data_IF_409360896757
#
_entry.id   IF_409360896757
#
_cell.length_a   1.000
_cell.length_b   1.000
_cell.length_c   1.000
_cell.angle_alpha   90.00
_cell.angle_beta   90.00
_cell.angle_gamma   90.00
#
_symmetry.space_group_name_H-M   'P 1'
#
loop_
_entity.id
_entity.type
_entity.pdbx_description
1 polymer ?
#
# COMPACT_ATOMS: atom_id res chain seq x y z
N UNK A 1 -16.55 10.99 -19.46
CA UNK A 1 -17.04 10.44 -18.42
C UNK A 1 -15.61 9.57 -18.09
N UNK A 2 -15.04 10.14 -16.87
CA UNK A 2 -13.46 9.36 -16.57
C UNK A 2 -13.54 7.92 -16.26
N UNK A 3 -12.98 6.97 -17.21
CA UNK A 3 -13.33 5.92 -16.53
C UNK A 3 -11.67 5.77 -15.59
N UNK A 4 -12.16 5.65 -14.14
CA UNK A 4 -10.75 5.63 -13.20
C UNK A 4 -10.88 3.86 -13.24
N UNK A 5 -9.65 3.10 -13.65
CA UNK A 5 -9.83 2.22 -13.05
C UNK A 5 -8.82 1.65 -12.00
N UNK A 6 -9.58 1.19 -11.23
CA UNK A 6 -9.21 0.43 -9.84
C UNK A 6 -7.59 0.56 -9.84
N UNK A 7 -6.71 -0.18 -10.67
CA UNK A 7 -5.81 -0.85 -10.75
C UNK A 7 -4.75 0.57 -11.42
N UNK A 8 -4.80 1.42 -11.96
CA UNK A 8 -4.47 2.66 -12.64
C UNK A 8 -4.31 3.97 -12.49
N UNK A 9 -4.53 3.84 -10.55
CA UNK A 9 -4.71 5.33 -10.31
C UNK A 9 -3.26 6.03 -10.34
N UNK A 10 -3.17 7.40 -10.53
CA UNK A 10 -1.94 8.12 -10.66
C UNK A 10 -0.71 7.83 -9.48
N UNK A 11 -1.29 7.51 -8.27
CA UNK A 11 -0.53 7.45 -7.54
C UNK A 11 0.47 6.07 -7.35
N UNK A 12 -0.05 5.20 -8.33
CA UNK A 12 0.49 3.62 -8.51
C UNK A 12 1.75 3.65 -9.70
N UNK A 13 1.03 4.70 -10.66
CA UNK A 13 1.36 4.57 -11.73
C UNK A 13 3.09 5.60 -11.32
N UNK A 14 3.16 6.97 -10.60
CA UNK A 14 4.07 7.22 -10.52
C UNK A 14 5.22 6.20 -9.81
N UNK A 15 4.63 6.02 -8.68
CA UNK A 15 5.53 4.89 -8.02
C UNK A 15 5.93 3.71 -8.54
N UNK A 16 5.23 3.31 -9.63
CA UNK A 16 5.95 2.12 -10.67
C UNK A 16 7.00 2.41 -11.30
N UNK A 17 6.60 3.91 -12.03
CA UNK A 17 7.54 4.46 -12.87
C UNK A 17 8.74 5.01 -12.09
N UNK A 18 8.87 5.58 -10.75
CA UNK A 18 9.74 5.59 -10.11
C UNK A 18 11.02 4.11 -9.56
N UNK A 19 10.06 3.04 -9.42
CA UNK A 19 10.76 2.06 -9.16
C UNK A 19 11.45 1.60 -10.31
N UNK A 20 11.12 1.79 -11.61
CA UNK A 20 11.23 1.15 -12.84
C UNK A 20 13.10 2.29 -13.20
N UNK A 21 12.77 3.34 -13.04
CA UNK A 21 13.71 4.18 -12.81
C UNK A 21 15.34 3.96 -11.93
N UNK A 22 15.03 3.28 -11.22
CA UNK A 22 15.64 2.42 -10.21
C UNK A 22 16.33 1.32 -10.85
N UNK A 23 15.86 0.71 -11.96
CA UNK A 23 16.16 -0.54 -12.30
C UNK A 23 15.27 -2.15 -11.41
N UNK A 24 14.33 -1.85 -10.84
CA UNK A 24 13.74 -2.87 -10.20
C UNK A 24 12.75 -3.30 -11.05
N UNK A 25 12.84 -4.48 -11.28
CA UNK A 25 11.72 -4.85 -12.21
C UNK A 25 11.04 -5.85 -11.11
N UNK A 26 9.15 -5.59 -11.87
CA UNK A 26 8.45 -5.67 -10.83
C UNK A 26 7.02 -6.11 -11.54
N UNK A 27 6.29 -7.10 -10.73
CA UNK A 27 4.76 -6.73 -11.46
C UNK A 27 3.82 -6.27 -11.21
N UNK A 28 2.72 -5.61 -11.52
CA UNK A 28 1.98 -4.72 -11.24
C UNK A 28 0.21 -5.79 -11.45
N UNK A 29 -0.21 -5.19 -9.95
CA UNK A 29 -1.99 -5.14 -9.90
C UNK A 29 -1.69 -7.03 -10.02
N UNK A 30 -1.39 -7.88 -9.10
CA UNK A 30 -1.02 -9.45 -9.05
C UNK A 30 -2.19 -10.18 -7.95
N UNK A 31 -3.18 -10.22 -9.37
CA UNK A 31 -4.32 -10.84 -8.87
C UNK A 31 -3.93 -12.20 -7.97
N UNK A 32 -2.88 -13.17 -8.66
CA UNK A 32 -2.82 -14.23 -8.41
C UNK A 32 -1.73 -14.41 -6.48
N UNK A 33 -1.84 -12.92 -6.32
CA UNK A 33 -1.10 -13.08 -4.74
C UNK A 33 -2.33 -12.86 -3.72
N UNK A 34 -2.34 -13.42 -2.79
CA UNK A 34 -3.36 -12.91 -1.65
C UNK A 34 -3.37 -11.35 -1.28
N UNK A 35 -4.68 -10.86 -1.55
CA UNK A 35 -4.76 -9.08 -1.35
C UNK A 35 -4.65 -8.22 -2.41
N UNK A 36 -4.14 -9.17 -3.72
CA UNK A 36 -4.04 -8.54 -4.50
C UNK A 36 -3.07 -6.99 -4.94
N UNK A 37 -1.72 -7.34 -4.74
CA UNK A 37 -0.58 -6.10 -4.07
C UNK A 37 -0.83 -5.40 -5.60
N UNK A 38 -1.01 -4.05 -5.52
CA UNK A 38 -0.26 -2.90 -5.93
C UNK A 38 1.19 -3.58 -6.85
N UNK A 39 1.56 -3.84 -6.43
CA UNK A 39 3.27 -4.25 -7.11
C UNK A 39 3.99 -5.34 -5.91
N UNK A 40 4.46 -6.54 -7.00
CA UNK A 40 4.92 -7.57 -6.24
C UNK A 40 6.51 -7.57 -7.16
N UNK A 41 7.40 -7.75 -6.19
CA UNK A 41 8.67 -7.82 -6.30
C UNK A 41 9.26 -9.31 -6.33
N UNK A 42 8.98 -10.19 -6.74
CA UNK A 42 8.86 -11.89 -6.62
C UNK A 42 10.22 -12.19 -6.48
N UNK A 43 11.32 -11.77 -6.83
CA UNK A 43 12.85 -12.16 -6.51
C UNK A 43 13.21 -11.83 -5.09
N UNK A 44 12.51 -10.82 -4.43
CA UNK A 44 13.11 -10.38 -2.90
C UNK A 44 11.69 -11.02 -2.33
N UNK A 45 10.59 -11.37 -2.70
CA UNK A 45 9.23 -11.55 -1.79
C UNK A 45 8.91 -10.45 -0.97
N UNK A 46 8.54 -9.82 -1.78
CA UNK A 46 8.45 -7.99 -1.48
C UNK A 46 7.11 -7.61 -2.12
N UNK A 47 6.12 -7.76 -1.13
CA UNK A 47 4.81 -7.22 -2.11
C UNK A 47 4.38 -5.65 -1.77
N UNK A 48 4.12 -4.76 -2.15
CA UNK A 48 4.03 -3.51 -1.82
C UNK A 48 2.40 -2.97 -2.44
N UNK A 49 1.88 -2.38 -1.21
CA UNK A 49 -0.16 -2.18 -1.30
C UNK A 49 0.34 -0.27 -1.02
N UNK A 50 -0.42 0.39 -2.16
CA UNK A 50 -0.65 2.11 -2.02
C UNK A 50 -1.83 1.69 -1.38
N UNK A 51 -2.56 2.42 -0.25
CA UNK A 51 -3.42 2.18 0.28
C UNK A 51 -4.39 3.60 0.07
N UNK A 52 -5.12 3.79 -0.04
CA UNK A 52 -6.42 5.35 -0.55
C UNK A 52 -6.48 5.75 1.37
N UNK A 53 -6.56 6.71 1.40
CA UNK A 53 -6.52 7.28 2.58
C UNK A 53 -7.90 7.56 3.09
N UNK A 54 -9.04 7.67 2.60
CA UNK A 54 -10.12 7.24 2.91
C UNK A 54 -10.92 6.03 2.91
N UNK A 55 -10.50 5.27 2.22
CA UNK A 55 -10.98 3.29 2.55
C UNK A 55 -10.28 2.86 3.35
N UNK A 56 -9.15 3.01 3.59
CA UNK A 56 -8.39 2.66 4.81
C UNK A 56 -8.56 3.21 6.04
N UNK A 57 -9.25 4.50 6.30
CA UNK A 57 -9.20 5.18 7.84
C UNK A 57 -8.49 5.74 8.10
N UNK A 58 -7.57 6.10 6.88
CA UNK A 58 -6.03 7.33 7.37
C UNK A 58 -6.35 8.94 7.78
N UNK A 59 -7.63 9.21 7.21
CA UNK A 59 -7.85 10.78 7.22
C UNK A 59 -8.27 11.78 8.97
N UNK A 60 -7.99 10.86 9.90
CA UNK A 60 -8.67 11.30 10.69
C UNK A 60 -7.63 12.57 11.67
N UNK A 61 -6.08 12.13 11.16
CA UNK A 61 -5.26 13.54 11.46
C UNK A 61 -5.69 14.52 10.37
N UNK A 62 -5.58 14.49 9.05
CA UNK A 62 -6.17 15.56 8.32
C UNK A 62 -7.61 15.80 8.40
N UNK A 63 -7.78 15.24 9.24
CA UNK A 63 -9.55 16.27 9.28
C UNK A 63 -9.47 16.79 11.30
N UNK A 64 -8.68 16.50 11.77
CA UNK A 64 -8.56 17.05 12.92
C UNK A 64 -9.20 16.66 14.00
N UNK A 65 -9.25 15.10 13.75
CA UNK A 65 -10.28 14.16 14.87
C UNK A 65 -8.98 13.39 15.59
N UNK A 66 -9.23 13.35 16.93
CA UNK A 66 -8.59 13.03 18.36
C UNK A 66 -7.88 11.55 17.67
N UNK A 67 -8.85 10.44 17.09
CA UNK A 67 -8.51 9.12 16.84
C UNK A 67 -9.06 8.45 15.57
N UNK A 68 -9.00 7.61 14.88
CA UNK A 68 -8.93 7.14 13.43
C UNK A 68 -10.64 6.60 14.20
N UNK A 69 -10.73 6.08 15.13
CA UNK A 69 -11.92 6.00 15.92
C UNK A 69 -13.36 6.78 15.63
N UNK A 70 -12.95 8.00 16.39
CA UNK A 70 -13.17 9.10 16.53
C UNK A 70 -13.82 9.49 14.90
N UNK A 71 -13.17 9.18 14.00
CA UNK A 71 -12.80 9.94 12.43
C UNK A 71 -14.71 9.30 11.78
N UNK A 72 -14.45 7.71 12.23
CA UNK A 72 -14.86 6.86 12.00
C UNK A 72 -17.01 6.86 12.49
N UNK A 73 -16.48 7.46 13.55
CA UNK A 73 -17.74 7.27 14.52
C UNK A 73 -18.90 8.70 14.04
N UNK A 74 -18.35 9.57 13.27
CA UNK A 74 -18.36 10.53 12.45
C UNK A 74 -19.65 10.08 10.77
N UNK A 75 -18.86 9.27 10.38
CA UNK A 75 -19.37 8.57 9.04
C UNK A 75 -20.65 8.16 9.57
N UNK A 76 -21.57 7.59 8.56
CA UNK A 76 -22.75 6.86 8.13
C UNK A 76 -22.42 5.43 8.72
N UNK A 77 -23.31 4.86 9.13
CA UNK A 77 -22.98 3.19 9.66
C UNK A 77 -22.48 2.33 7.96
N UNK A 78 -22.76 2.98 7.11
CA UNK A 78 -22.27 2.50 5.88
C UNK A 78 -21.15 2.78 5.48
N UNK A 79 -20.91 3.85 6.03
CA UNK A 79 -19.06 3.92 5.06
C UNK A 79 -18.49 3.43 6.90
N UNK A 80 -18.62 3.31 7.92
CA UNK A 80 -18.10 2.88 8.81
C UNK A 80 -17.72 1.36 8.89
N UNK A 81 -18.95 0.31 8.27
CA UNK A 81 -18.88 -1.43 8.31
C UNK A 81 -17.76 -1.44 6.90
N UNK A 82 -17.97 -0.50 6.34
CA UNK A 82 -17.12 -0.70 4.83
C UNK A 82 -15.32 -0.59 4.91
N UNK A 83 -15.34 0.71 5.84
CA UNK A 83 -13.80 0.79 6.31
C UNK A 83 -13.47 0.34 7.48
N UNK A 84 -14.18 -0.34 8.15
CA UNK A 84 -14.22 -0.97 9.19
C UNK A 84 -13.55 -2.64 8.79
N UNK A 85 -14.20 -2.93 7.95
CA UNK A 85 -14.02 -3.88 6.66
C UNK A 85 -12.36 -4.20 6.56
N UNK A 86 -12.23 -2.79 5.53
CA UNK A 86 -11.13 -2.51 4.82
C UNK A 86 -10.22 -2.80 6.07
N UNK A 87 -9.82 -2.19 6.97
CA UNK A 87 -9.13 -2.53 7.70
C UNK A 87 -8.17 -3.86 8.37
N UNK A 88 -9.36 -4.53 8.56
CA UNK A 88 -9.68 -5.54 9.06
C UNK A 88 -8.89 -6.92 7.58
N UNK A 89 -9.23 -6.28 6.37
CA UNK A 89 -8.74 -7.06 5.67
C UNK A 89 -7.09 -6.62 5.81
N UNK A 90 -6.75 -5.30 5.51
CA UNK A 90 -5.44 -5.07 5.48
C UNK A 90 -4.77 -5.77 6.91
N UNK A 91 -5.18 -6.14 7.54
CA UNK A 91 -4.38 -6.78 8.99
C UNK A 91 -4.39 -8.31 8.87
N UNK A 92 -5.55 -9.00 7.87
CA UNK A 92 -5.49 -10.23 7.16
C UNK A 92 -4.46 -10.85 6.62
N UNK A 93 -4.04 -9.65 5.74
CA UNK A 93 -3.26 -9.53 4.24
C UNK A 93 -1.98 -9.42 5.06
N UNK A 94 -1.35 -8.73 5.66
CA UNK A 94 -0.16 -8.26 6.63
C UNK A 94 0.43 -9.87 7.18
N UNK A 95 -0.38 -10.36 7.97
CA UNK A 95 -0.33 -11.46 8.62
C UNK A 95 0.31 -12.66 7.68
N UNK A 96 -0.74 -12.79 6.87
CA UNK A 96 -0.59 -13.64 5.81
C UNK A 96 0.80 -13.77 4.84
N UNK A 97 1.33 -12.71 5.19
CA UNK A 97 2.68 -12.53 4.02
C UNK A 97 3.67 -12.13 4.58
N UNK A 98 3.57 -12.20 6.46
CA UNK A 98 4.80 -12.51 7.53
C UNK A 98 4.26 -13.50 7.96
N UNK A 99 3.48 -14.24 7.83
CA UNK A 99 3.81 -15.81 7.65
C UNK A 99 4.55 -16.72 6.81
N UNK A 100 4.55 -16.18 5.66
CA UNK A 100 4.86 -16.76 4.48
C UNK A 100 6.52 -16.69 4.32
N UNK A 101 6.94 -15.87 5.24
CA UNK A 101 8.24 -15.06 4.40
C UNK A 101 8.47 -14.08 3.54
N UNK A 102 7.32 -13.30 3.32
CA UNK A 102 7.28 -12.38 2.85
C UNK A 102 7.48 -11.00 3.44
N UNK A 103 8.40 -10.36 2.64
CA UNK A 103 8.36 -8.06 3.17
C UNK A 103 6.88 -7.59 3.02
N UNK A 104 6.20 -7.07 3.10
CA UNK A 104 5.04 -6.57 3.04
C UNK A 104 5.31 -4.64 3.00
N UNK A 105 5.07 -3.89 2.25
CA UNK A 105 5.47 -2.40 2.45
C UNK A 105 4.07 -1.73 2.08
N UNK A 106 3.62 -0.95 2.64
CA UNK A 106 2.45 -0.31 3.11
C UNK A 106 2.72 1.14 2.46
N UNK A 107 2.12 1.82 1.82
CA UNK A 107 1.82 3.53 1.40
C UNK A 107 0.76 3.86 1.92
N UNK A 108 0.53 5.27 2.54
CA UNK A 108 -0.51 5.87 2.05
C UNK A 108 -0.24 6.78 0.62
N UNK A 109 -1.74 6.72 0.30
CA UNK A 109 -1.55 7.69 -1.05
C UNK A 109 -0.92 8.98 -0.81
N UNK A 110 -1.66 9.66 -0.13
CA UNK A 110 -1.34 11.15 0.29
C UNK A 110 0.60 10.78 0.90
N UNK A 111 0.95 9.69 1.57
CA UNK A 111 1.87 9.80 1.52
C UNK A 111 3.19 9.53 0.39
N UNK A 112 2.96 8.90 -1.09
CA UNK A 112 3.34 8.81 -2.38
C UNK A 112 3.23 9.90 -3.49
N UNK A 113 2.31 10.58 -2.76
CA UNK A 113 1.75 11.95 -3.54
C UNK A 113 2.99 12.89 -3.13
N UNK A 114 3.05 13.55 -1.71
CA UNK A 114 3.55 14.41 -0.90
C UNK A 114 5.13 13.79 -0.84
N UNK A 115 5.77 12.88 -0.62
CA UNK A 115 6.99 12.39 -0.63
C UNK A 115 7.47 10.89 -1.54
N UNK A 116 7.36 11.10 -2.98
CA UNK A 116 7.51 10.02 -3.79
C UNK A 116 8.93 9.67 -3.72
N UNK A 117 9.79 10.05 -3.97
CA UNK A 117 11.33 9.84 -3.24
C UNK A 117 11.58 8.93 -1.96
N UNK A 118 10.93 9.53 -0.78
CA UNK A 118 10.92 8.97 0.48
C UNK A 118 10.57 7.98 0.55
N UNK A 119 9.48 7.22 -0.28
CA UNK A 119 8.95 5.89 -0.10
C UNK A 119 9.49 4.98 -1.10
N UNK A 120 9.83 6.06 -2.26
CA UNK A 120 10.66 5.06 -3.13
C UNK A 120 11.96 4.40 -2.70
N UNK A 121 13.08 5.32 -1.90
CA UNK A 121 14.48 5.36 -1.29
C UNK A 121 14.20 3.72 0.22
N UNK A 122 12.72 3.84 0.71
CA UNK A 122 12.68 3.05 1.71
C UNK A 122 12.43 1.59 0.99
N UNK A 123 11.89 1.65 -0.26
CA UNK A 123 11.54 0.15 -0.93
C UNK A 123 13.12 -0.01 -1.40
N UNK A 124 14.34 0.44 -2.05
CA UNK A 124 15.34 0.16 -2.23
C UNK A 124 16.31 -0.26 -1.03
N UNK A 125 15.79 0.20 0.26
CA UNK A 125 16.83 -0.07 1.17
C UNK A 125 16.25 -1.32 1.84
N UNK A 126 15.51 -1.82 1.48
CA UNK A 126 14.32 -2.87 1.67
C UNK A 126 14.94 -3.94 0.79
N UNK A 127 15.14 -3.44 -0.43
CA UNK A 127 15.85 -4.28 -1.15
C UNK A 127 16.90 -4.99 -1.28
N UNK A 128 18.10 -3.69 -0.93
CA UNK A 128 19.58 -4.17 -0.26
C UNK A 128 19.51 -4.86 0.49
N UNK A 129 18.64 -4.58 1.62
CA UNK A 129 18.83 -5.80 3.12
C UNK A 129 18.69 -7.11 3.05
N UNK A 130 17.67 -6.78 2.26
CA UNK A 130 17.18 -8.06 1.65
C UNK A 130 18.38 -9.07 0.40
N UNK A 131 18.86 -8.68 -0.32
CA UNK A 131 20.00 -9.32 -1.10
C UNK A 131 21.09 -9.05 -0.39
N UNK A 132 21.87 -8.36 0.79
CA UNK A 132 22.73 -8.64 1.63
C UNK A 132 22.47 -9.87 2.11
N UNK A 133 21.23 -10.31 2.36
CA UNK A 133 21.40 -10.96 3.78
C UNK A 133 21.25 -12.87 2.33
N UNK A 134 20.96 -12.28 1.68
CA UNK A 134 20.67 -13.95 0.86
C UNK A 134 22.38 -14.28 0.08
N UNK A 135 23.37 -13.28 0.30
CA UNK A 135 24.68 -13.56 -0.01
C UNK A 135 25.38 -14.70 1.30
#
# INVERSE_FOLDING_TARGET
MSHIRSTETKPEVFFRKALWKWGVKYRKNVRSLFGTPDIAIKKYKIVIFIDGDFWHGNDWKKKRFPSQEALLSSYSDFWQKKIKRNIARDKEVNKYYKKNGWTILRFWTSETEKNLNKCIIKTIKKINKIRASAL
#
